data_IF_249078117975
#
_entry.id   IF_249078117975
#
_cell.length_a   1.000
_cell.length_b   1.000
_cell.length_c   1.000
_cell.angle_alpha   90.00
_cell.angle_beta   90.00
_cell.angle_gamma   90.00
#
_symmetry.space_group_name_H-M   'P 1'
#
loop_
_entity.id
_entity.type
_entity.pdbx_description
1 polymer ?
#
# COMPACT_ATOMS: atom_id res chain seq x y z
N UNK A 1 -32.82 -20.47 2.00
CA UNK A 1 -32.26 -19.49 0.91
C UNK A 1 -31.65 -18.33 1.59
N UNK A 2 -30.45 -18.78 2.56
CA UNK A 2 -30.01 -17.37 3.07
C UNK A 2 -28.32 -17.58 2.79
N UNK A 3 -27.85 -18.24 2.85
CA UNK A 3 -26.49 -18.54 2.69
C UNK A 3 -25.82 -17.88 1.00
N UNK A 4 -26.89 -18.19 -0.08
CA UNK A 4 -26.38 -17.75 -0.96
C UNK A 4 -26.28 -16.16 -1.31
N UNK A 5 -26.71 -15.25 -0.30
CA UNK A 5 -26.46 -13.98 -0.58
C UNK A 5 -25.49 -13.42 0.25
N UNK A 6 -25.10 -13.85 1.46
CA UNK A 6 -23.83 -13.87 1.96
C UNK A 6 -22.72 -14.32 1.25
N UNK A 7 -22.89 -15.42 0.67
CA UNK A 7 -21.27 -15.84 -0.09
C UNK A 7 -21.25 -14.74 -1.52
N UNK A 8 -22.74 -14.26 -2.22
CA UNK A 8 -22.32 -13.27 -2.73
C UNK A 8 -22.03 -11.83 -2.74
N UNK A 9 -22.32 -11.49 -1.47
CA UNK A 9 -21.75 -10.18 -1.06
C UNK A 9 -20.34 -10.12 -0.18
N UNK A 10 -19.82 -11.41 0.20
CA UNK A 10 -18.26 -12.10 0.08
C UNK A 10 -17.50 -11.86 -1.12
N UNK A 11 -18.23 -12.35 -2.16
CA UNK A 11 -17.34 -12.51 -3.50
C UNK A 11 -17.44 -10.92 -3.96
N UNK A 12 -18.50 -10.11 -4.00
CA UNK A 12 -18.26 -8.68 -3.89
C UNK A 12 -17.53 -7.75 -3.58
N UNK A 13 -17.11 -8.09 -2.38
CA UNK A 13 -16.26 -7.66 -1.47
C UNK A 13 -15.12 -7.58 -1.75
N UNK A 14 -14.65 -9.31 -2.01
CA UNK A 14 -13.17 -9.83 -2.43
C UNK A 14 -13.05 -9.16 -3.74
N UNK A 15 -13.97 -9.02 -4.30
CA UNK A 15 -13.73 -8.89 -6.38
C UNK A 15 -12.98 -7.36 -6.15
N UNK A 16 -13.72 -6.40 -5.12
CA UNK A 16 -13.35 -5.14 -5.22
C UNK A 16 -12.59 -5.02 -4.32
N UNK A 17 -11.73 -5.64 -3.36
CA UNK A 17 -10.80 -5.69 -2.95
C UNK A 17 -9.51 -6.03 -3.92
N UNK A 18 -9.75 -7.25 -4.52
CA UNK A 18 -8.50 -7.27 -5.33
C UNK A 18 -8.60 -6.35 -6.88
N UNK A 19 -9.70 -5.76 -7.14
CA UNK A 19 -9.59 -4.94 -8.03
C UNK A 19 -9.16 -4.01 -8.01
N UNK A 20 -9.28 -3.30 -6.48
CA UNK A 20 -8.15 -2.03 -5.54
C UNK A 20 -6.81 -2.41 -5.74
N UNK A 21 -6.42 -3.74 -5.45
CA UNK A 21 -5.19 -3.94 -5.14
C UNK A 21 -4.52 -3.97 -6.94
N UNK A 22 -5.18 -4.94 -7.70
CA UNK A 22 -4.97 -4.89 -9.15
C UNK A 22 -4.67 -3.14 -9.69
N UNK A 23 -5.84 -2.35 -9.31
CA UNK A 23 -5.47 -0.94 -9.99
C UNK A 23 -4.61 -0.29 -9.42
N UNK A 24 -4.11 -0.60 -7.87
CA UNK A 24 -2.51 -0.08 -7.51
C UNK A 24 -1.35 -0.80 -7.60
N UNK A 25 -1.81 -1.80 -8.93
CA UNK A 25 -0.04 -2.73 -9.25
C UNK A 25 -0.48 -2.33 -10.59
N UNK A 26 -1.67 -1.89 -11.20
CA UNK A 26 -1.69 -1.24 -12.63
C UNK A 26 -1.06 0.42 -12.66
N UNK A 27 -1.52 1.18 -11.57
CA UNK A 27 -0.77 2.68 -11.38
C UNK A 27 0.35 2.47 -11.11
N UNK A 28 1.37 1.17 -10.72
CA UNK A 28 2.68 1.17 -10.12
C UNK A 28 3.34 0.55 -12.14
N UNK A 29 2.25 -0.06 -13.08
CA UNK A 29 2.98 -0.55 -14.43
C UNK A 29 2.45 1.01 -15.49
N UNK A 30 1.50 1.68 -14.86
CA UNK A 30 1.23 2.39 -15.80
C UNK A 30 2.13 3.52 -15.66
N UNK A 31 2.85 3.96 -14.55
CA UNK A 31 4.47 4.75 -14.21
C UNK A 31 5.72 4.45 -15.28
N UNK A 32 5.31 3.87 -16.09
CA UNK A 32 6.71 3.57 -17.26
C UNK A 32 5.84 4.42 -18.13
N UNK A 33 6.08 5.46 -18.91
CA UNK A 33 5.81 6.11 -19.87
C UNK A 33 6.57 5.44 -20.51
N UNK A 34 5.94 4.35 -22.28
CA UNK A 34 6.08 3.77 -23.36
C UNK A 34 7.82 4.43 -23.87
N UNK A 35 8.31 3.24 -23.72
CA UNK A 35 9.54 3.98 -24.20
C UNK A 35 9.91 3.38 -25.99
N UNK A 36 9.01 3.20 -26.22
CA UNK A 36 8.53 2.37 -27.81
C UNK A 36 8.35 3.56 -29.11
N UNK A 37 7.57 4.75 -28.41
CA UNK A 37 7.17 5.47 -29.29
C UNK A 37 7.79 7.23 -29.86
N UNK A 38 8.81 7.30 -29.25
CA UNK A 38 9.76 8.33 -29.34
C UNK A 38 11.41 8.18 -30.27
N UNK A 39 10.81 7.64 -31.78
CA UNK A 39 11.71 7.40 -32.52
C UNK A 39 11.82 8.28 -33.22
N UNK A 40 12.85 9.70 -32.94
CA UNK A 40 13.09 10.87 -33.82
C UNK A 40 12.66 12.12 -32.98
N UNK A 41 14.28 12.43 -32.03
CA UNK A 41 14.86 13.93 -32.25
C UNK A 41 16.44 13.71 -31.26
N UNK A 42 17.49 13.72 -31.85
CA UNK A 42 19.00 13.58 -31.47
C UNK A 42 19.04 14.76 -30.28
N UNK A 43 17.86 15.02 -29.96
CA UNK A 43 18.11 16.77 -29.04
C UNK A 43 17.93 15.98 -27.68
N UNK A 44 18.98 15.73 -27.29
CA UNK A 44 18.99 15.70 -25.46
C UNK A 44 18.92 17.31 -24.83
N UNK A 45 17.94 17.59 -25.35
CA UNK A 45 17.91 19.52 -25.05
C UNK A 45 17.49 19.43 -23.60
N UNK A 46 18.33 19.65 -22.37
CA UNK A 46 18.19 19.39 -20.94
C UNK A 46 17.48 18.54 -20.14
N UNK A 47 17.95 17.64 -20.09
CA UNK A 47 17.80 16.36 -19.49
C UNK A 47 17.77 16.85 -17.64
N UNK A 48 18.53 17.43 -17.43
CA UNK A 48 18.79 18.34 -16.02
C UNK A 48 16.58 18.40 -15.57
N UNK A 49 15.93 19.63 -16.21
CA UNK A 49 15.09 19.64 -15.60
C UNK A 49 13.95 18.62 -15.08
N UNK A 50 13.62 17.99 -16.06
CA UNK A 50 12.63 16.63 -16.01
C UNK A 50 13.38 15.21 -15.40
N UNK A 51 14.26 15.25 -14.68
CA UNK A 51 14.67 14.14 -13.87
C UNK A 51 14.71 14.84 -12.96
N UNK A 52 14.84 15.84 -12.51
CA UNK A 52 14.79 16.42 -11.01
C UNK A 52 13.44 16.49 -10.59
N UNK A 53 12.98 16.58 -11.59
CA UNK A 53 10.99 16.93 -11.26
C UNK A 53 10.20 15.68 -10.68
N UNK A 54 10.96 14.15 -11.65
CA UNK A 54 10.47 12.79 -11.61
C UNK A 54 10.59 12.55 -9.98
N UNK A 55 12.02 13.11 -9.91
CA UNK A 55 12.41 12.58 -8.49
C UNK A 55 11.55 12.83 -7.60
N UNK A 56 11.52 14.09 -7.48
CA UNK A 56 10.95 15.17 -6.48
C UNK A 56 9.45 14.49 -6.26
N UNK A 57 8.86 14.19 -7.92
CA UNK A 57 7.18 13.93 -7.79
C UNK A 57 7.66 12.08 -7.36
N UNK A 58 8.01 11.84 -7.09
CA UNK A 58 8.47 10.29 -6.84
C UNK A 58 8.36 9.98 -4.95
N UNK A 59 9.69 10.95 -4.67
CA UNK A 59 9.46 11.60 -3.55
C UNK A 59 8.22 11.96 -2.81
N UNK A 60 7.45 12.48 -2.42
CA UNK A 60 6.26 12.70 -2.48
C UNK A 60 5.81 11.85 -2.78
N UNK A 61 5.42 11.14 -3.70
CA UNK A 61 4.57 9.57 -4.00
C UNK A 61 4.84 8.68 -2.52
N UNK A 62 5.87 8.40 -2.58
CA UNK A 62 6.32 7.82 -1.53
C UNK A 62 6.09 8.09 -0.09
N UNK A 63 6.28 9.40 0.26
CA UNK A 63 6.15 10.19 1.47
C UNK A 63 4.61 9.88 1.71
N UNK A 64 3.40 10.17 0.60
CA UNK A 64 2.15 9.75 0.82
C UNK A 64 1.46 8.49 0.89
N UNK A 65 2.40 7.54 0.59
CA UNK A 65 2.52 6.08 0.27
C UNK A 65 2.42 5.71 1.72
N UNK A 66 3.70 6.21 2.42
CA UNK A 66 4.05 5.70 3.88
C UNK A 66 2.94 6.22 4.72
N UNK A 67 2.12 7.60 4.86
CA UNK A 67 1.11 8.33 5.10
C UNK A 67 0.20 7.50 5.20
N UNK A 68 -0.14 6.44 3.94
CA UNK A 68 -1.23 5.77 3.39
C UNK A 68 -1.05 4.27 4.38
N UNK A 69 0.18 3.75 4.49
CA UNK A 69 0.41 2.50 5.18
C UNK A 69 -0.22 2.69 6.99
N UNK A 70 0.54 3.72 7.35
CA UNK A 70 0.40 4.20 8.90
C UNK A 70 -1.30 4.65 9.33
N UNK A 71 -1.81 4.77 8.10
CA UNK A 71 -3.48 5.25 8.09
C UNK A 71 -4.41 3.61 8.21
N UNK A 72 -3.83 2.85 7.17
CA UNK A 72 -4.23 1.62 6.88
C UNK A 72 -3.73 0.31 8.25
N UNK A 73 -2.49 0.62 8.77
CA UNK A 73 -2.41 0.24 10.04
C UNK A 73 -3.34 0.76 11.08
N UNK A 74 -3.28 1.64 11.57
CA UNK A 74 -4.51 2.36 12.19
C UNK A 74 -5.61 1.53 12.18
N UNK A 75 -6.18 1.57 11.10
CA UNK A 75 -7.56 0.83 10.83
C UNK A 75 -7.96 -0.37 11.10
N UNK A 76 -7.00 -0.75 10.99
CA UNK A 76 -6.85 -2.28 10.61
C UNK A 76 -6.70 -2.45 12.14
N UNK A 77 -6.07 -2.02 12.76
CA UNK A 77 -5.63 -2.50 14.80
C UNK A 77 -7.11 -1.54 15.15
N UNK A 78 -8.00 -0.57 14.71
CA UNK A 78 -8.71 -0.54 15.52
C UNK A 78 -10.08 -0.98 15.20
N UNK A 79 -10.32 -1.68 13.94
CA UNK A 79 -11.46 -2.42 13.33
C UNK A 79 -11.50 -4.07 14.47
N UNK A 80 -10.07 -4.63 14.46
CA UNK A 80 -9.53 -5.41 15.83
C UNK A 80 -10.17 -5.39 16.94
N UNK A 81 -10.02 -4.16 17.69
CA UNK A 81 -10.10 -3.61 18.97
C UNK A 81 -11.59 -3.48 19.19
N UNK A 82 -12.13 -2.94 18.11
CA UNK A 82 -13.62 -2.97 17.62
C UNK A 82 -14.70 -4.26 17.95
N UNK A 83 -14.24 -4.92 17.38
CA UNK A 83 -14.75 -6.24 16.77
C UNK A 83 -14.17 -7.00 17.96
N UNK A 84 -13.48 -7.08 19.13
CA UNK A 84 -12.99 -7.71 19.99
C UNK A 84 -14.12 -7.22 21.20
N UNK A 85 -14.23 -5.61 21.15
CA UNK A 85 -14.99 -5.23 22.50
C UNK A 85 -16.27 -5.17 21.85
N UNK A 86 -17.41 -5.66 20.14
CA UNK A 86 -18.24 -6.01 20.49
C UNK A 86 -18.80 -7.63 20.66
N UNK A 87 -17.66 -8.09 20.48
CA UNK A 87 -17.50 -9.93 21.14
C UNK A 87 -17.77 -10.20 22.69
N UNK A 88 -16.78 -9.03 23.19
CA UNK A 88 -16.94 -9.08 24.58
C UNK A 88 -18.12 -8.61 24.97
N UNK A 89 -18.93 -7.25 24.48
CA UNK A 89 -20.26 -6.95 24.91
C UNK A 89 -20.91 -7.94 24.62
N UNK A 90 -21.40 -8.91 23.58
CA UNK A 90 -22.20 -9.92 23.23
C UNK A 90 -22.02 -10.81 24.04
N UNK A 91 -20.98 -10.93 24.48
CA UNK A 91 -21.29 -12.39 25.42
C UNK A 91 -20.67 -11.90 26.85
N UNK A 92 -21.07 -12.87 27.87
CA UNK A 92 -20.85 -12.63 29.51
C UNK A 92 -18.95 -12.24 29.19
N UNK A 93 -18.26 -11.18 29.93
CA UNK A 93 -16.98 -10.97 30.23
C UNK A 93 -16.15 -11.98 30.10
N UNK A 94 -16.81 -13.44 30.47
CA UNK A 94 -15.06 -14.15 31.11
C UNK A 94 -16.01 -15.57 30.26
N UNK A 95 -16.59 -15.67 28.80
CA UNK A 95 -16.51 -16.43 28.09
C UNK A 95 -15.64 -16.60 27.54
N UNK A 96 -15.11 -18.04 27.49
CA UNK A 96 -14.09 -18.64 25.74
C UNK A 96 -13.86 -17.92 24.63
N UNK A 97 -14.90 -17.34 24.04
CA UNK A 97 -15.34 -16.34 22.88
C UNK A 97 -14.51 -15.44 22.58
N UNK A 98 -14.92 -14.38 23.84
CA UNK A 98 -14.48 -13.35 24.40
C UNK A 98 -13.20 -13.11 24.67
N UNK A 99 -11.98 -14.04 25.70
CA UNK A 99 -11.24 -14.21 25.15
C UNK A 99 -9.87 -14.37 24.22
N UNK A 100 -10.93 -15.45 23.10
CA UNK A 100 -10.51 -15.68 22.01
C UNK A 100 -10.59 -14.50 20.69
N UNK A 101 -11.71 -13.49 20.73
CA UNK A 101 -11.36 -12.79 20.26
C UNK A 101 -10.49 -11.41 21.35
N UNK A 102 -10.19 -11.39 22.06
CA UNK A 102 -9.22 -10.46 22.57
C UNK A 102 -7.75 -10.78 21.82
N UNK A 103 -7.47 -12.35 21.77
CA UNK A 103 -6.57 -13.22 21.67
C UNK A 103 -6.02 -12.52 19.92
N UNK A 104 -7.17 -12.87 19.62
CA UNK A 104 -7.19 -12.85 17.92
C UNK A 104 -6.71 -11.08 17.54
N UNK A 105 -7.26 -10.22 18.19
CA UNK A 105 -7.03 -8.76 17.82
C UNK A 105 -5.71 -8.13 18.27
N UNK A 106 -5.61 -8.89 19.02
CA UNK A 106 -3.67 -8.81 19.15
C UNK A 106 -3.02 -9.42 18.54
N UNK A 107 -3.27 -10.58 17.73
CA UNK A 107 -2.69 -10.61 16.91
C UNK A 107 -2.86 -9.92 15.80
N UNK A 108 -3.38 -9.51 15.33
CA UNK A 108 -4.26 -9.13 13.81
C UNK A 108 -3.40 -7.62 14.30
N UNK A 109 -3.17 -7.17 15.33
CA UNK A 109 -2.73 -5.69 15.63
C UNK A 109 -1.24 -5.86 14.96
N UNK A 110 -0.43 -6.81 15.97
CA UNK A 110 0.99 -7.11 15.82
C UNK A 110 1.49 -7.46 13.99
N UNK A 111 0.28 -8.05 13.43
CA UNK A 111 0.96 -8.34 12.08
C UNK A 111 0.71 -7.22 11.34
N UNK A 112 -0.61 -6.30 11.46
CA UNK A 112 -0.69 -4.77 10.74
C UNK A 112 0.55 -4.04 11.38
N UNK A 113 1.49 -4.49 12.56
CA UNK A 113 2.62 -3.55 12.31
C UNK A 113 4.02 -3.78 11.70
N UNK A 114 3.92 -5.43 11.56
CA UNK A 114 5.07 -6.18 10.97
C UNK A 114 4.79 -5.85 9.50
N UNK A 115 3.50 -5.73 8.86
CA UNK A 115 2.76 -5.77 7.21
C UNK A 115 3.58 -3.82 7.24
N UNK A 116 2.89 -3.37 8.05
CA UNK A 116 3.35 -1.77 7.69
C UNK A 116 4.59 -1.49 7.41
N UNK A 117 5.64 -1.93 9.10
CA UNK A 117 7.28 -1.72 8.43
C UNK A 117 7.70 -3.04 7.63
N UNK A 118 7.32 -3.27 6.99
CA UNK A 118 7.67 -4.59 5.94
C UNK A 118 7.29 -3.73 4.52
N UNK A 119 6.16 -2.87 4.17
CA UNK A 119 5.83 -2.05 3.48
C UNK A 119 6.67 -0.89 2.90
N UNK A 120 6.54 -0.04 4.42
CA UNK A 120 7.62 0.87 4.77
C UNK A 120 9.00 0.83 4.10
N UNK A 121 9.62 -0.42 4.68
CA UNK A 121 10.71 -0.61 4.37
C UNK A 121 11.37 -0.93 2.60
N UNK A 122 9.95 -1.06 2.14
CA UNK A 122 10.10 -1.65 0.24
C UNK A 122 10.13 -0.16 -0.30
N UNK A 123 8.82 0.90 0.18
CA UNK A 123 9.19 2.37 -0.19
C UNK A 123 10.17 3.18 0.19
N UNK A 124 10.78 2.59 1.03
CA UNK A 124 12.33 3.15 1.02
C UNK A 124 13.70 2.60 0.30
N UNK A 125 13.72 1.29 0.04
CA UNK A 125 13.89 0.75 -0.42
C UNK A 125 14.16 1.33 -2.22
N UNK A 126 13.04 1.34 -2.47
CA UNK A 126 12.29 1.95 -3.94
C UNK A 126 12.79 3.08 -4.05
N UNK A 127 12.44 3.81 -3.01
CA UNK A 127 13.22 5.72 -2.83
C UNK A 127 14.74 5.73 -2.82
N UNK A 128 15.13 4.67 -2.27
CA UNK A 128 16.73 4.31 -2.64
C UNK A 128 17.21 4.47 -4.17
N UNK A 129 16.42 3.07 -4.56
CA UNK A 129 17.10 3.02 -5.74
C UNK A 129 16.79 4.08 -6.97
N UNK A 130 15.40 4.84 -6.85
CA UNK A 130 14.87 5.59 -7.53
C UNK A 130 16.41 6.65 -7.67
N UNK A 131 16.66 7.61 -6.25
CA UNK A 131 17.53 8.39 -6.58
C UNK A 131 18.80 8.03 -6.57
N UNK A 132 19.64 6.60 -6.67
CA UNK A 132 21.04 6.44 -7.24
C UNK A 132 20.66 5.99 -8.69
N UNK A 133 19.61 5.60 -9.23
CA UNK A 133 19.49 6.30 -10.78
C UNK A 133 19.32 7.65 -11.54
N UNK A 134 18.21 8.35 -10.68
CA UNK A 134 18.65 9.67 -10.84
C UNK A 134 19.94 10.17 -10.58
N UNK A 135 20.30 9.79 -9.85
CA UNK A 135 21.78 10.77 -9.61
C UNK A 135 23.28 10.30 -11.06
N UNK A 136 22.94 8.98 -11.26
CA UNK A 136 23.60 8.05 -11.93
C UNK A 136 23.31 8.74 -13.32
N UNK A 137 22.25 9.23 -13.82
CA UNK A 137 21.69 9.84 -14.77
C UNK A 137 22.25 11.33 -14.78
N UNK A 138 22.53 11.79 -13.90
CA UNK A 138 23.17 13.13 -13.80
C UNK A 138 24.59 13.29 -13.92
N UNK A 139 24.91 12.31 -13.37
CA UNK A 139 27.01 11.99 -13.28
C UNK A 139 27.41 12.30 -15.00
N UNK A 140 26.29 10.95 -15.38
CA UNK A 140 26.69 10.86 -17.00
C UNK A 140 26.36 12.00 -17.92
N UNK A 141 25.50 13.38 -17.42
CA UNK A 141 24.73 14.28 -18.22
C UNK A 141 25.84 15.51 -18.15
N UNK A 142 26.45 15.72 -17.09
CA UNK A 142 27.90 16.12 -16.53
C UNK A 142 29.26 16.33 -17.50
#
# INVERSE_FOLDING_TARGET
MKFHYFTQQLSRWITNAVLCLAAIALIWQSALPTLSAMAASPSLIAAADPVDKANESYQEGASRSKGFIEDTKEKVQQAAKDNAGRVDAATDDDSAIAGKAKRDAARIQKRAEEDADRTQNAVDSAKSAVQRTVDSIKDALD
#
